data_IF_072856322414
#
_entry.id   IF_072856322414
#
_cell.length_a   1.000
_cell.length_b   1.000
_cell.length_c   1.000
_cell.angle_alpha   90.00
_cell.angle_beta   90.00
_cell.angle_gamma   90.00
#
_symmetry.space_group_name_H-M   'P 1'
#
loop_
_entity.id
_entity.type
_entity.pdbx_description
1 polymer ?
#
# COMPACT_ATOMS: atom_id res chain seq x y z
N UNK A 1 33.09 31.52 23.49
CA UNK A 1 32.04 31.08 22.29
C UNK A 1 31.38 32.42 21.42
N UNK A 2 31.88 32.84 20.47
CA UNK A 2 30.97 31.79 19.12
C UNK A 2 29.38 31.75 19.00
N UNK A 3 28.71 32.45 19.93
CA UNK A 3 27.13 32.90 20.03
C UNK A 3 26.66 33.56 19.06
N UNK A 4 26.10 32.93 17.89
CA UNK A 4 25.91 33.12 16.85
C UNK A 4 23.84 33.50 17.47
N UNK A 5 23.64 34.21 16.09
CA UNK A 5 21.96 34.51 15.88
C UNK A 5 21.08 33.97 16.65
N UNK A 6 21.01 33.22 17.59
CA UNK A 6 20.13 32.42 18.22
C UNK A 6 19.44 33.31 19.52
N UNK A 7 17.89 33.54 19.10
CA UNK A 7 17.56 34.25 20.29
C UNK A 7 17.29 33.16 21.47
N UNK A 8 16.96 33.99 22.99
CA UNK A 8 16.30 33.29 24.02
C UNK A 8 15.38 32.68 24.02
N UNK A 9 14.41 32.93 22.82
CA UNK A 9 13.60 31.95 22.52
C UNK A 9 13.29 30.73 21.97
N UNK A 10 14.55 30.76 21.03
CA UNK A 10 14.74 29.76 20.29
C UNK A 10 15.68 28.67 21.24
N UNK A 11 16.47 28.66 22.57
CA UNK A 11 16.69 28.42 23.62
C UNK A 11 15.86 27.97 23.81
N UNK A 12 15.12 28.20 24.47
CA UNK A 12 13.90 27.68 25.46
C UNK A 12 12.51 26.60 24.78
N UNK A 13 12.53 27.04 23.27
CA UNK A 13 12.13 26.05 22.36
C UNK A 13 12.50 24.89 22.56
N UNK A 14 13.85 25.04 22.44
CA UNK A 14 15.38 23.47 22.49
C UNK A 14 15.01 22.91 23.63
N UNK A 15 14.85 23.70 25.10
CA UNK A 15 14.92 22.89 26.10
C UNK A 15 13.57 22.34 25.84
N UNK A 16 12.65 23.05 25.71
CA UNK A 16 11.05 22.33 25.87
C UNK A 16 10.86 21.34 24.46
N UNK A 17 11.60 21.22 23.68
CA UNK A 17 11.25 19.96 22.73
C UNK A 17 12.40 18.86 23.86
N UNK A 18 13.51 19.03 23.88
CA UNK A 18 14.43 18.07 24.61
C UNK A 18 13.48 17.16 25.83
N UNK A 19 12.61 17.84 26.07
CA UNK A 19 11.84 17.29 27.24
C UNK A 19 12.17 18.43 28.81
N UNK A 20 12.10 19.73 28.15
CA UNK A 20 12.41 19.83 29.70
C UNK A 20 14.01 20.08 30.23
N UNK A 21 14.00 20.96 31.23
CA UNK A 21 15.73 21.50 31.79
C UNK A 21 16.13 20.22 32.92
N UNK A 22 15.13 19.45 33.02
CA UNK A 22 15.69 18.45 33.92
C UNK A 22 16.94 17.62 32.90
N UNK A 23 16.33 17.20 31.46
CA UNK A 23 16.89 16.45 30.68
C UNK A 23 17.75 17.20 29.64
N UNK A 24 17.90 18.44 29.59
CA UNK A 24 18.48 19.82 29.24
C UNK A 24 20.11 19.40 30.01
N UNK A 25 19.71 19.33 31.31
CA UNK A 25 20.88 19.50 32.35
C UNK A 25 21.08 18.18 32.45
N UNK A 26 20.98 16.87 31.98
CA UNK A 26 21.54 15.61 31.89
C UNK A 26 22.30 15.55 30.62
N UNK A 27 21.73 16.32 29.86
CA UNK A 27 22.43 16.15 28.17
C UNK A 27 23.26 17.36 28.36
N UNK A 28 23.63 17.85 28.97
CA UNK A 28 25.30 18.86 29.73
C UNK A 28 26.24 17.97 29.87
N UNK A 29 25.80 17.49 31.09
CA UNK A 29 26.42 16.14 31.81
C UNK A 29 26.68 15.02 31.09
N UNK A 30 26.47 15.05 30.08
CA UNK A 30 26.82 13.94 29.56
C UNK A 30 26.03 12.40 30.29
N UNK A 31 25.17 12.83 30.78
CA UNK A 31 24.60 11.78 31.36
C UNK A 31 23.49 10.81 30.20
N UNK A 32 23.14 11.48 29.67
CA UNK A 32 22.19 11.29 28.35
C UNK A 32 22.62 12.23 26.81
N UNK A 33 22.45 10.90 25.54
CA UNK A 33 22.67 11.37 24.33
C UNK A 33 21.14 11.75 23.93
N UNK A 34 21.08 13.23 23.25
CA UNK A 34 20.01 13.20 22.46
C UNK A 34 20.10 12.64 21.00
N UNK A 35 19.67 11.76 20.87
CA UNK A 35 19.72 10.98 19.81
C UNK A 35 18.81 12.15 18.80
N UNK A 36 19.21 13.01 17.76
CA UNK A 36 18.88 13.60 16.65
C UNK A 36 18.64 12.74 15.75
N UNK A 37 16.89 12.17 15.90
CA UNK A 37 16.88 11.43 14.53
C UNK A 37 17.00 12.09 13.21
N UNK A 38 18.21 11.82 12.62
CA UNK A 38 18.32 12.21 11.41
C UNK A 38 18.07 11.64 10.23
N UNK A 39 17.12 10.09 10.47
CA UNK A 39 16.60 8.93 9.63
C UNK A 39 16.05 9.98 8.28
N UNK A 40 16.85 9.59 7.02
CA UNK A 40 15.93 10.37 6.07
C UNK A 40 14.83 9.49 5.69
N UNK A 41 13.84 10.81 5.63
CA UNK A 41 12.78 10.18 5.09
C UNK A 41 12.20 9.24 3.77
N UNK A 42 11.71 8.30 3.55
CA UNK A 42 11.96 7.25 2.08
C UNK A 42 10.57 7.92 1.64
N UNK A 43 9.14 8.05 2.60
CA UNK A 43 8.48 9.41 1.45
C UNK A 43 8.08 10.06 1.78
N UNK A 44 7.67 11.16 0.50
CA UNK A 44 7.38 12.34 0.48
C UNK A 44 6.28 12.88 1.74
N UNK A 45 6.35 13.95 1.86
CA UNK A 45 4.63 14.85 2.58
C UNK A 45 3.61 14.53 1.83
N UNK A 46 3.48 13.39 1.10
CA UNK A 46 2.05 13.35 0.72
C UNK A 46 2.06 11.59 0.20
N UNK A 47 2.95 10.88 0.64
CA UNK A 47 3.76 9.59 1.08
C UNK A 47 3.08 8.72 0.15
N UNK A 48 4.12 9.48 -1.27
CA UNK A 48 4.74 8.51 -2.04
C UNK A 48 6.59 8.55 -1.80
N UNK A 49 7.05 7.50 -2.66
CA UNK A 49 8.38 7.08 -2.22
C UNK A 49 8.86 8.32 -2.85
N UNK A 50 10.31 8.27 -2.15
CA UNK A 50 10.83 9.51 -2.92
C UNK A 50 12.29 9.07 -3.76
N UNK A 51 12.32 9.11 -5.07
CA UNK A 51 12.91 8.41 -5.85
C UNK A 51 14.63 8.79 -5.91
N UNK A 52 15.35 8.14 -5.47
CA UNK A 52 16.75 8.00 -5.71
C UNK A 52 17.35 7.42 -6.16
N UNK A 53 18.99 7.42 -6.59
CA UNK A 53 19.50 6.53 -7.60
C UNK A 53 18.94 5.17 -8.36
N UNK A 54 17.77 5.73 -8.73
CA UNK A 54 17.44 4.62 -9.52
C UNK A 54 17.83 4.36 -10.93
N UNK A 55 17.71 3.24 -11.90
CA UNK A 55 18.06 3.22 -13.20
C UNK A 55 16.64 3.67 -13.91
N UNK A 56 16.12 2.65 -13.72
CA UNK A 56 14.40 2.50 -14.57
C UNK A 56 13.98 3.51 -14.30
N UNK A 57 12.59 3.93 -15.58
CA UNK A 57 12.10 5.10 -15.93
C UNK A 57 11.11 5.41 -14.00
N UNK A 58 10.79 6.86 -14.01
CA UNK A 58 10.29 7.33 -13.14
C UNK A 58 9.78 8.50 -13.79
N UNK A 59 8.26 9.35 -13.42
CA UNK A 59 7.71 10.13 -14.32
C UNK A 59 7.62 10.88 -12.69
N UNK A 60 6.62 12.14 -12.75
CA UNK A 60 6.12 13.14 -11.62
C UNK A 60 4.49 12.35 -11.94
N UNK A 61 4.13 12.01 -10.67
CA UNK A 61 2.69 11.78 -10.79
C UNK A 61 1.67 12.53 -11.01
N UNK A 62 0.86 12.26 -11.95
CA UNK A 62 -0.27 13.41 -12.37
C UNK A 62 -1.01 13.50 -11.14
N UNK A 63 -1.65 14.70 -10.81
CA UNK A 63 -2.47 14.48 -9.60
C UNK A 63 -3.81 14.95 -9.91
N UNK A 64 -4.28 15.07 -11.31
CA UNK A 64 -5.31 15.08 -11.44
C UNK A 64 -6.42 12.85 -11.00
N UNK A 65 -4.78 12.16 -10.85
CA UNK A 65 -5.25 11.31 -11.02
C UNK A 65 -5.14 10.19 -9.90
N UNK A 66 -5.92 10.79 -8.64
CA UNK A 66 -6.30 10.47 -7.02
C UNK A 66 -7.00 9.69 -6.65
N UNK A 67 -6.52 9.28 -5.04
CA UNK A 67 -7.68 8.50 -4.56
C UNK A 67 -8.13 9.32 -3.19
N UNK A 68 -9.47 9.11 -3.00
CA UNK A 68 -9.71 9.56 -1.72
C UNK A 68 -9.86 9.09 0.02
N UNK A 69 -8.79 9.11 0.49
CA UNK A 69 -9.09 7.94 1.85
C UNK A 69 -10.74 8.16 2.18
N UNK A 70 -10.67 6.65 2.68
CA UNK A 70 -12.32 6.71 3.05
C UNK A 70 -12.05 6.60 4.59
N UNK A 71 -13.22 7.15 5.23
CA UNK A 71 -13.72 7.22 6.43
C UNK A 71 -13.96 5.98 7.01
N UNK A 72 -12.66 5.69 8.24
CA UNK A 72 -12.61 4.72 8.88
C UNK A 72 -12.35 4.55 10.44
N UNK A 73 -13.26 5.27 11.39
CA UNK A 73 -13.43 5.89 12.79
C UNK A 73 -14.19 5.00 13.31
N UNK A 74 -15.08 4.23 13.16
CA UNK A 74 -15.93 3.30 14.15
C UNK A 74 -16.01 2.07 13.80
N UNK A 75 -16.17 0.82 14.68
CA UNK A 75 -16.63 -0.14 14.47
C UNK A 75 -17.12 -0.84 13.45
N UNK A 76 -18.32 -0.06 13.24
CA UNK A 76 -19.59 0.24 12.27
C UNK A 76 -18.10 0.37 10.60
N UNK A 77 -17.18 0.79 10.33
CA UNK A 77 -16.83 0.97 9.16
C UNK A 77 -15.75 0.40 9.25
N UNK A 78 -15.98 -0.87 9.95
CA UNK A 78 -14.42 -1.94 9.48
C UNK A 78 -15.52 -3.04 9.04
N UNK A 79 -16.64 -3.26 10.35
CA UNK A 79 -17.27 -3.92 10.16
C UNK A 79 -18.29 -4.17 8.72
N UNK A 80 -18.14 -2.77 8.08
CA UNK A 80 -18.80 -2.75 6.32
C UNK A 80 -17.81 -3.46 5.92
N UNK A 81 -16.55 -3.26 5.86
CA UNK A 81 -15.20 -3.75 4.91
C UNK A 81 -15.28 -5.22 5.02
N UNK A 82 -15.32 -5.46 6.24
CA UNK A 82 -15.72 -6.98 6.37
C UNK A 82 -16.67 -7.60 5.98
N UNK A 83 -17.67 -7.05 6.19
CA UNK A 83 -18.93 -7.92 5.68
C UNK A 83 -18.76 -7.74 4.04
N UNK A 84 -18.48 -6.64 2.99
CA UNK A 84 -18.38 -6.83 1.97
C UNK A 84 -17.47 -7.57 0.97
N UNK A 85 -16.49 -7.92 2.08
CA UNK A 85 -15.38 -9.12 1.62
C UNK A 85 -15.95 -10.66 1.62
N UNK A 86 -16.52 -10.34 2.78
CA UNK A 86 -17.98 -12.11 3.10
C UNK A 86 -18.61 -11.54 2.35
N UNK A 87 -19.14 -11.20 1.38
CA UNK A 87 -20.58 -11.56 1.02
C UNK A 87 -19.77 -11.42 -0.41
N UNK A 88 -18.78 -11.31 -0.92
CA UNK A 88 -18.10 -11.73 -2.05
C UNK A 88 -17.36 -12.67 -2.51
N UNK A 89 -16.69 -13.45 -0.89
CA UNK A 89 -16.26 -14.38 -0.44
C UNK A 89 -16.94 -15.16 -0.19
N UNK A 90 -17.71 -16.59 -0.92
CA UNK A 90 -19.11 -17.47 -0.83
C UNK A 90 -18.93 -17.71 0.52
N UNK A 91 -18.23 -17.53 1.55
CA UNK A 91 -18.78 -18.30 3.19
C UNK A 91 -17.60 -16.78 3.89
N UNK A 92 -18.14 -17.03 5.33
CA UNK A 92 -17.30 -16.11 6.19
C UNK A 92 -16.12 -16.65 6.23
N UNK A 93 -15.08 -16.83 5.42
CA UNK A 93 -13.72 -17.36 5.01
C UNK A 93 -12.16 -17.10 5.55
N UNK A 94 -12.72 -16.14 6.00
CA UNK A 94 -11.38 -14.96 6.55
C UNK A 94 -11.27 -15.43 8.57
N UNK A 95 -12.42 -15.49 9.07
CA UNK A 95 -12.39 -15.53 10.58
C UNK A 95 -11.98 -14.30 11.16
N UNK A 96 -12.07 -13.50 10.68
CA UNK A 96 -11.83 -12.06 10.94
C UNK A 96 -12.72 -11.45 11.22
N UNK A 97 -13.09 -10.65 12.07
CA UNK A 97 -13.97 -9.93 13.17
C UNK A 97 -13.75 -8.55 13.22
N UNK A 98 -15.01 -7.68 12.73
CA UNK A 98 -14.55 -6.12 12.42
C UNK A 98 -13.53 -5.62 13.98
N UNK A 99 -13.86 -5.97 15.03
CA UNK A 99 -12.54 -5.72 16.47
C UNK A 99 -11.42 -6.56 15.88
N UNK A 100 -11.11 -7.38 15.94
CA UNK A 100 -10.02 -7.62 15.11
C UNK A 100 -9.42 -6.77 13.94
N UNK A 101 -9.95 -6.76 13.52
CA UNK A 101 -9.28 -5.49 12.05
C UNK A 101 -9.39 -4.12 12.23
N UNK A 102 -10.06 -3.35 12.85
CA UNK A 102 -9.86 -2.37 13.64
C UNK A 102 -8.45 -2.49 14.67
N UNK A 103 -8.56 -3.52 15.62
CA UNK A 103 -7.32 -3.38 16.73
C UNK A 103 -5.91 -3.72 15.50
N UNK A 104 -5.64 -4.27 14.63
CA UNK A 104 -4.62 -4.65 14.02
C UNK A 104 -4.38 -3.60 13.19
N UNK A 105 -5.24 -2.92 12.47
CA UNK A 105 -5.16 -1.72 11.53
C UNK A 105 -4.41 -0.81 12.60
N UNK A 106 -5.12 -0.73 13.75
CA UNK A 106 -4.68 0.61 14.57
C UNK A 106 -2.82 0.51 15.23
N UNK A 107 -2.30 -1.05 15.30
CA UNK A 107 -1.28 -1.44 15.89
C UNK A 107 -0.49 -1.30 14.48
N UNK A 108 -0.62 -1.74 12.82
CA UNK A 108 -0.03 -1.09 11.69
C UNK A 108 0.17 -0.02 11.86
N UNK A 109 -0.48 1.00 12.02
CA UNK A 109 -0.41 2.40 11.80
C UNK A 109 0.52 2.85 12.73
N UNK A 110 0.40 2.45 14.08
CA UNK A 110 1.01 2.84 15.27
C UNK A 110 2.59 2.45 14.86
N UNK A 111 2.57 1.02 14.27
CA UNK A 111 4.05 0.76 13.73
C UNK A 111 5.08 1.52 13.18
N UNK A 112 4.35 2.31 11.77
CA UNK A 112 4.26 3.45 10.50
C UNK A 112 4.83 4.82 11.62
N UNK A 113 4.05 5.24 12.36
CA UNK A 113 3.73 6.03 12.99
C UNK A 113 5.10 6.59 14.12
N UNK A 114 5.38 4.94 14.36
CA UNK A 114 6.70 5.43 15.50
C UNK A 114 8.11 5.25 14.66
N UNK A 115 8.13 5.44 12.91
CA UNK A 115 9.67 5.34 12.31
C UNK A 115 9.65 6.60 11.69
N UNK A 116 10.57 7.12 12.42
CA UNK A 116 10.84 8.55 10.98
C UNK A 116 10.55 8.31 9.65
N UNK A 117 11.26 7.04 9.05
CA UNK A 117 12.10 7.09 7.97
C UNK A 117 10.65 7.13 7.24
N UNK A 118 9.59 6.38 7.81
CA UNK A 118 8.56 5.47 7.11
C UNK A 118 7.37 6.70 7.57
N UNK A 119 6.99 7.32 8.67
CA UNK A 119 5.59 7.79 8.85
C UNK A 119 5.23 8.65 7.73
N UNK A 120 5.48 9.39 6.77
CA UNK A 120 5.11 10.34 5.39
C UNK A 120 4.22 9.40 4.73
N UNK A 121 4.59 7.98 4.54
CA UNK A 121 3.68 7.11 4.15
C UNK A 121 1.83 7.10 3.80
N UNK A 122 1.45 7.74 5.54
CA UNK A 122 0.64 7.30 6.42
C UNK A 122 -0.26 8.78 5.96
N UNK A 123 1.08 10.01 5.32
CA UNK A 123 0.12 11.20 4.61
C UNK A 123 -0.61 10.91 3.26
N UNK A 124 -0.40 9.74 2.74
CA UNK A 124 -0.82 9.12 1.10
C UNK A 124 -2.63 8.41 1.77
N UNK A 125 -3.31 7.92 0.75
CA UNK A 125 -4.08 6.80 0.93
C UNK A 125 -3.79 5.56 1.32
N UNK A 126 -4.25 4.86 2.71
CA UNK A 126 -3.67 4.26 3.55
C UNK A 126 -5.43 3.20 3.38
N UNK A 127 -5.10 1.95 2.95
CA UNK A 127 -6.42 1.04 3.10
C UNK A 127 -6.04 -0.43 3.89
N UNK A 128 -6.69 -0.70 5.14
CA UNK A 128 -6.37 -1.71 6.29
C UNK A 128 -7.18 -3.03 5.23
N UNK A 129 -6.71 -3.72 4.51
CA UNK A 129 -7.08 -5.19 3.91
C UNK A 129 -7.01 -6.18 4.90
N UNK A 130 -8.01 -7.29 4.23
CA UNK A 130 -8.40 -8.32 4.47
C UNK A 130 -8.33 -9.77 3.93
N UNK A 131 -6.68 -10.37 3.71
CA UNK A 131 -6.47 -11.04 2.29
C UNK A 131 -6.40 -12.28 3.31
N UNK A 132 -7.64 -12.95 2.61
CA UNK A 132 -7.95 -14.38 3.36
C UNK A 132 -6.90 -15.47 2.97
N UNK A 133 -7.23 -16.48 3.65
CA UNK A 133 -6.26 -17.71 3.53
C UNK A 133 -5.88 -17.89 2.15
N UNK A 134 -5.02 -18.68 1.62
CA UNK A 134 -4.35 -18.86 0.96
C UNK A 134 -4.76 -20.32 0.81
N UNK A 135 -5.75 -21.20 -0.19
CA UNK A 135 -6.23 -22.63 -0.41
C UNK A 135 -5.56 -23.30 -1.68
N UNK A 136 -4.94 -22.76 -2.10
CA UNK A 136 -3.73 -23.55 -3.80
C UNK A 136 -2.73 -22.98 -3.71
N UNK A 137 -1.80 -23.55 -4.17
CA UNK A 137 -0.14 -23.27 -4.00
C UNK A 137 0.33 -22.52 -5.70
N UNK A 138 -0.90 -22.80 -6.49
CA UNK A 138 -0.91 -21.86 -7.91
C UNK A 138 -2.16 -20.51 -7.63
N UNK A 139 -0.59 -19.34 -7.23
CA UNK A 139 -1.44 -18.51 -7.35
C UNK A 139 -1.83 -17.59 -8.06
N UNK A 140 -1.83 -17.94 -9.51
CA UNK A 140 -2.98 -17.85 -10.95
C UNK A 140 -4.31 -18.57 -10.78
N UNK A 141 -4.38 -19.60 -10.05
CA UNK A 141 -5.71 -20.28 -9.69
C UNK A 141 -6.33 -19.17 -9.19
N UNK A 142 -5.70 -18.99 -8.29
CA UNK A 142 -5.99 -18.32 -6.42
C UNK A 142 -6.37 -16.85 -7.34
N UNK A 143 -5.61 -16.30 -8.27
CA UNK A 143 -6.19 -14.84 -8.47
C UNK A 143 -7.00 -14.86 -9.58
N UNK A 144 -7.32 -15.66 -10.54
CA UNK A 144 -8.81 -16.19 -11.45
C UNK A 144 -9.97 -15.92 -10.39
N UNK A 145 -9.84 -16.79 -8.97
CA UNK A 145 -10.83 -16.72 -8.13
C UNK A 145 -11.46 -15.03 -7.44
N UNK A 146 -10.34 -14.48 -7.13
CA UNK A 146 -10.09 -13.14 -6.64
C UNK A 146 -10.63 -12.20 -7.67
N UNK A 147 -10.54 -12.41 -9.17
CA UNK A 147 -10.62 -11.63 -9.72
C UNK A 147 -12.64 -11.55 -9.89
N UNK A 148 -13.02 -12.81 -9.90
CA UNK A 148 -14.73 -12.64 -9.67
C UNK A 148 -14.76 -12.74 -8.30
N UNK A 149 -14.19 -12.29 -7.24
CA UNK A 149 -14.71 -11.84 -6.56
C UNK A 149 -14.69 -10.43 -6.70
N UNK A 150 -13.83 -9.57 -7.10
CA UNK A 150 -13.81 -8.23 -7.51
C UNK A 150 -14.96 -7.92 -8.31
N UNK A 151 -15.19 -9.00 -9.43
CA UNK A 151 -16.42 -8.43 -10.09
C UNK A 151 -17.82 -8.13 -9.12
N UNK A 152 -18.43 -9.19 -8.67
CA UNK A 152 -19.12 -9.36 -7.45
C UNK A 152 -19.36 -7.90 -6.78
N UNK A 153 -17.87 -7.82 -6.20
CA UNK A 153 -18.07 -6.53 -5.22
C UNK A 153 -18.38 -5.53 -6.23
N UNK A 154 -17.93 -4.80 -7.47
CA UNK A 154 -17.54 -3.93 -8.37
C UNK A 154 -19.27 -3.57 -8.92
N UNK A 155 -19.78 -4.54 -8.85
CA UNK A 155 -21.32 -4.32 -9.36
C UNK A 155 -21.78 -4.27 -8.33
N UNK A 156 -21.90 -4.49 -7.18
CA UNK A 156 -22.58 -3.94 -6.16
C UNK A 156 -22.53 -2.51 -6.26
N UNK A 157 -21.69 -1.97 -5.99
CA UNK A 157 -21.69 0.03 -5.86
C UNK A 157 -21.46 0.53 -7.55
N UNK A 158 -21.66 -0.39 -8.23
CA UNK A 158 -21.88 0.24 -9.54
C UNK A 158 -22.73 -0.53 -10.59
N UNK A 159 -23.93 -0.65 -10.13
CA UNK A 159 -24.60 -1.74 -11.00
C UNK A 159 -24.82 -1.36 -12.08
N UNK A 160 -25.13 -0.59 -12.66
CA UNK A 160 -24.67 0.15 -14.32
C UNK A 160 -23.60 -0.12 -14.85
N UNK A 161 -22.82 -0.61 -14.35
CA UNK A 161 -21.47 -0.53 -14.91
C UNK A 161 -20.71 -2.50 -14.59
N UNK A 162 -19.66 -2.75 -15.85
CA UNK A 162 -19.10 -3.93 -16.26
C UNK A 162 -17.96 -4.00 -15.78
N UNK A 163 -17.13 -4.86 -14.57
CA UNK A 163 -15.89 -5.44 -15.22
C UNK A 163 -15.89 -6.61 -16.20
N UNK A 164 -14.41 -6.14 -16.89
CA UNK A 164 -14.36 -6.56 -18.22
C UNK A 164 -12.38 -7.20 -17.68
N UNK A 165 -12.64 -8.53 -18.29
CA UNK A 165 -11.55 -9.14 -18.24
C UNK A 165 -10.71 -9.39 -19.57
N UNK A 166 -9.50 -8.26 -19.62
CA UNK A 166 -9.12 -8.41 -20.96
C UNK A 166 -7.52 -8.97 -21.26
N UNK A 167 -7.45 -9.59 -20.50
CA UNK A 167 -6.36 -10.79 -20.29
C UNK A 167 -6.22 -11.32 -21.45
N UNK A 168 -5.39 -11.94 -21.75
CA UNK A 168 -5.16 -13.43 -23.06
C UNK A 168 -5.02 -14.28 -22.46
N UNK A 169 -5.17 -15.55 -22.41
CA UNK A 169 -4.44 -16.57 -21.33
C UNK A 169 -4.97 -16.85 -20.20
N UNK A 170 -4.71 -17.84 -19.71
CA UNK A 170 -5.36 -18.28 -18.46
C UNK A 170 -4.16 -17.89 -16.80
N UNK A 171 -4.39 -17.33 -16.02
CA UNK A 171 -3.55 -17.24 -15.17
C UNK A 171 -2.93 -18.66 -14.16
N UNK A 172 -3.61 -19.36 -14.18
CA UNK A 172 -3.28 -20.52 -13.43
C UNK A 172 -1.92 -21.64 -14.03
N UNK A 173 -1.02 -21.34 -13.18
CA UNK A 173 0.40 -21.70 -13.47
C UNK A 173 1.39 -21.11 -14.07
N UNK A 174 0.93 -19.98 -14.54
CA UNK A 174 1.56 -18.48 -15.54
C UNK A 174 2.16 -17.29 -15.00
N UNK A 175 1.50 -17.16 -13.35
CA UNK A 175 1.73 -16.52 -12.78
C UNK A 175 3.05 -16.67 -11.21
N UNK A 176 4.13 -16.19 -11.48
CA UNK A 176 5.54 -15.81 -10.56
C UNK A 176 5.27 -14.75 -9.92
N UNK A 177 5.91 -14.95 -8.93
CA UNK A 177 6.22 -14.38 -7.72
C UNK A 177 7.81 -13.21 -8.18
N UNK A 178 8.14 -12.29 -8.79
CA UNK A 178 9.55 -11.63 -8.74
C UNK A 178 10.16 -11.49 -7.47
N UNK A 179 11.36 -11.88 -7.48
CA UNK A 179 12.68 -11.38 -6.45
C UNK A 179 12.58 -10.42 -6.13
N UNK A 180 13.14 -10.13 -4.67
CA UNK A 180 13.23 -8.79 -4.05
C UNK A 180 12.00 -8.32 -3.94
N UNK A 181 10.57 -8.63 -4.49
CA UNK A 181 9.23 -7.87 -4.17
C UNK A 181 8.89 -8.09 -2.73
N UNK A 182 9.55 -8.93 -1.79
CA UNK A 182 8.75 -9.62 -0.43
C UNK A 182 7.38 -10.29 -0.46
N UNK A 183 7.18 -10.52 -1.89
CA UNK A 183 5.40 -10.67 -2.15
C UNK A 183 5.33 -12.53 -1.26
N UNK A 184 6.39 -13.42 -1.53
CA UNK A 184 6.57 -14.51 -0.85
C UNK A 184 6.19 -14.93 0.73
N UNK A 185 6.72 -13.40 0.89
CA UNK A 185 6.52 -13.57 2.55
C UNK A 185 4.74 -13.55 2.78
N UNK A 186 3.84 -12.64 2.21
CA UNK A 186 2.83 -12.44 2.17
C UNK A 186 1.78 -13.78 2.06
N UNK A 187 2.24 -14.44 1.00
CA UNK A 187 1.95 -15.88 0.15
C UNK A 187 2.41 -16.86 1.44
N UNK A 188 3.59 -17.04 1.97
CA UNK A 188 3.83 -17.86 3.55
C UNK A 188 2.46 -17.62 4.41
N UNK A 189 2.24 -16.48 4.33
CA UNK A 189 1.50 -16.07 5.88
C UNK A 189 -0.14 -16.35 5.29
N UNK A 190 -0.47 -15.98 3.97
CA UNK A 190 -1.91 -16.57 4.03
C UNK A 190 -1.76 -18.25 3.85
N UNK A 191 -1.04 -18.39 3.92
CA UNK A 191 -0.95 -20.64 3.67
C UNK A 191 -1.08 -20.49 4.79
N UNK A 192 -1.19 -20.01 6.26
CA UNK A 192 -0.85 -19.94 7.63
C UNK A 192 -2.39 -19.65 7.95
N UNK A 193 -2.91 -18.20 7.27
CA UNK A 193 -4.43 -18.24 8.15
C UNK A 193 -4.43 -16.74 7.27
N UNK A 194 -6.10 -15.94 7.45
CA UNK A 194 -6.13 -15.05 7.06
C UNK A 194 -4.79 -13.92 7.67
N UNK A 195 -4.57 -12.63 6.50
CA UNK A 195 -3.54 -11.64 7.36
C UNK A 195 -3.85 -10.29 7.02
N UNK A 196 -4.01 -9.91 7.91
CA UNK A 196 -4.41 -8.36 8.03
C UNK A 196 -3.12 -7.47 7.67
N UNK A 197 -3.33 -6.59 6.54
CA UNK A 197 -2.07 -5.28 5.95
C UNK A 197 -2.39 -3.86 6.09
N UNK A 198 -1.49 -3.29 5.66
CA UNK A 198 -2.37 -1.84 5.16
C UNK A 198 -1.63 -1.72 3.79
N UNK A 199 -2.42 -1.59 3.04
CA UNK A 199 -1.95 -1.23 1.54
C UNK A 199 -2.43 0.09 1.03
N UNK A 200 -1.27 0.65 0.66
CA UNK A 200 -0.85 2.31 0.83
C UNK A 200 -0.66 2.74 -1.17
N UNK A 201 -2.36 2.66 -1.84
CA UNK A 201 -2.27 1.97 -3.79
C UNK A 201 -1.23 3.30 -4.14
N UNK A 202 -1.07 4.70 -3.61
CA UNK A 202 -0.14 5.41 -4.45
C UNK A 202 1.32 6.11 -3.55
N UNK A 203 2.02 4.93 -3.38
CA UNK A 203 2.89 5.06 -2.99
C UNK A 203 4.21 5.30 -3.86
N UNK A 204 4.11 4.50 -4.56
CA UNK A 204 4.74 4.11 -6.48
C UNK A 204 3.74 4.93 -7.17
N UNK A 205 3.46 5.60 -7.42
CA UNK A 205 2.61 6.15 -8.43
C UNK A 205 3.36 7.04 -9.69
N UNK A 206 3.51 6.99 -10.94
CA UNK A 206 4.55 7.33 -11.43
C UNK A 206 5.95 6.43 -11.63
N UNK A 207 5.97 5.48 -11.19
CA UNK A 207 6.61 4.81 -11.38
C UNK A 207 6.71 3.63 -12.55
N UNK A 208 8.15 3.19 -12.86
CA UNK A 208 7.77 1.71 -13.69
C UNK A 208 7.58 0.54 -13.06
N UNK A 209 7.19 -0.52 -13.24
CA UNK A 209 7.49 -1.86 -12.62
C UNK A 209 8.71 -2.20 -12.15
N UNK A 210 9.88 -1.82 -13.22
CA UNK A 210 11.25 -2.01 -12.83
C UNK A 210 11.41 -0.59 -11.80
N UNK A 211 11.00 0.57 -11.80
CA UNK A 211 11.41 0.61 -10.71
C UNK A 211 10.79 0.53 -9.59
N UNK A 212 9.49 0.25 -9.29
CA UNK A 212 8.81 -0.41 -8.21
C UNK A 212 9.71 -1.36 -7.54
N UNK A 213 10.19 -1.81 -8.23
CA UNK A 213 10.88 -3.57 -8.09
C UNK A 213 12.45 -3.03 -7.44
N UNK A 214 12.59 -2.01 -8.30
CA UNK A 214 14.16 -1.47 -7.26
C UNK A 214 13.98 -0.47 -6.48
N UNK A 215 12.83 0.11 -5.87
CA UNK A 215 12.31 0.55 -4.76
C UNK A 215 12.32 -0.05 -3.42
N UNK A 216 12.17 -1.77 -3.83
CA UNK A 216 12.58 -2.81 -2.29
C UNK A 216 13.68 -2.72 -2.06
N UNK A 217 14.98 -2.59 -2.72
CA UNK A 217 15.94 -2.54 -2.35
C UNK A 217 16.09 -1.88 -1.11
N UNK A 218 16.10 -0.91 -1.19
CA UNK A 218 15.93 0.19 0.71
C UNK A 218 14.88 0.26 1.70
N UNK A 219 13.59 0.08 1.55
CA UNK A 219 12.90 0.15 2.28
C UNK A 219 13.13 -1.40 3.27
N UNK A 220 12.25 -0.90 4.87
CA UNK A 220 12.41 -1.41 5.76
C UNK A 220 11.72 -2.61 5.50
N UNK A 221 12.16 -3.85 6.80
CA UNK A 221 11.42 -4.99 6.84
C UNK A 221 10.09 -4.35 7.42
N UNK A 222 8.80 -5.16 6.68
CA UNK A 222 7.19 -5.02 7.09
C UNK A 222 6.63 -4.97 5.49
N UNK A 223 7.56 -4.00 4.81
CA UNK A 223 7.30 -4.06 3.10
C UNK A 223 6.95 -4.69 2.10
N UNK A 224 6.30 -4.99 1.68
CA UNK A 224 6.02 -5.71 0.30
C UNK A 224 5.38 -5.27 -0.85
N UNK A 225 6.04 -5.31 -2.05
CA UNK A 225 5.57 -4.84 -3.12
C UNK A 225 4.15 -5.37 -3.20
N UNK A 226 3.44 -4.92 -3.60
CA UNK A 226 2.16 -4.97 -4.15
C UNK A 226 1.61 -6.00 -5.03
N UNK A 227 0.59 -6.95 -5.14
CA UNK A 227 0.53 -8.06 -5.97
C UNK A 227 -0.75 -8.74 -5.66
N UNK A 228 -0.98 -9.96 -5.33
CA UNK A 228 -2.01 -10.51 -5.01
C UNK A 228 -3.02 -9.85 -4.26
N UNK A 229 -2.51 -8.82 -3.31
CA UNK A 229 -3.30 -7.68 -2.48
C UNK A 229 -4.36 -6.63 -2.87
N UNK A 230 -3.45 -6.70 -3.98
CA UNK A 230 -4.63 -5.19 -4.93
C UNK A 230 -5.87 -5.78 -5.10
N UNK A 231 -5.48 -7.40 -5.58
CA UNK A 231 -6.96 -8.08 -6.28
C UNK A 231 -8.22 -7.99 -4.75
N UNK A 232 -7.47 -8.00 -3.70
CA UNK A 232 -8.36 -8.21 -2.43
C UNK A 232 -8.69 -6.84 -2.13
N UNK A 233 -7.40 -5.72 -2.85
CA UNK A 233 -8.15 -4.44 -2.40
C UNK A 233 -9.25 -3.82 -3.05
N UNK A 234 -9.18 -4.44 -4.15
CA UNK A 234 -10.24 -4.07 -5.13
C UNK A 234 -11.70 -4.48 -4.77
N UNK A 235 -11.36 -5.44 -4.38
CA UNK A 235 -12.87 -5.95 -3.85
C UNK A 235 -13.40 -5.63 -2.48
N UNK A 236 -12.57 -4.89 -2.04
CA UNK A 236 -13.26 -4.11 -0.07
C UNK A 236 -13.42 -2.94 -0.38
N UNK A 237 -12.56 -2.35 -1.45
CA UNK A 237 -12.31 -0.66 -1.78
C UNK A 237 -12.97 -0.50 -3.08
N UNK A 238 -14.02 -1.00 -4.00
CA UNK A 238 -14.47 -0.21 -5.57
C UNK A 238 -14.74 0.94 -5.26
N UNK A 239 -15.24 1.48 -4.33
CA UNK A 239 -15.64 2.98 -4.57
C UNK A 239 -14.35 3.62 -4.38
N UNK A 240 -13.42 3.47 -3.87
CA UNK A 240 -12.07 4.26 -4.08
C UNK A 240 -11.38 3.59 -5.13
N UNK A 241 -10.85 3.01 -5.24
CA UNK A 241 -9.88 2.32 -6.19
C UNK A 241 -10.24 1.72 -7.65
N UNK A 242 -12.13 1.77 -7.76
CA UNK A 242 -12.60 1.62 -9.30
C UNK A 242 -13.64 2.96 -9.25
N UNK A 243 -13.59 4.06 -8.42
CA UNK A 243 -14.45 4.99 -8.35
C UNK A 243 -14.60 5.41 -10.11
N UNK A 244 -13.97 6.03 -10.52
CA UNK A 244 -14.04 6.88 -11.97
C UNK A 244 -13.11 6.49 -12.41
N UNK A 245 -12.60 7.18 -13.54
CA UNK A 245 -11.54 7.46 -14.76
C UNK A 245 -10.19 8.55 -13.50
N UNK A 246 -10.59 8.85 -12.82
CA UNK A 246 -9.66 9.81 -11.92
C UNK A 246 -9.06 8.75 -10.86
N UNK A 247 -9.62 7.69 -10.29
CA UNK A 247 -8.52 6.60 -9.75
C UNK A 247 -7.59 5.93 -10.48
N UNK A 248 -6.12 6.43 -9.87
CA UNK A 248 -5.17 5.88 -10.24
C UNK A 248 -5.25 4.14 -10.67
N UNK A 249 -4.21 3.70 -11.54
CA UNK A 249 -4.76 2.37 -11.95
C UNK A 249 -3.77 1.85 -10.97
N UNK A 250 -3.83 0.10 -11.10
CA UNK A 250 -3.37 -0.54 -9.86
C UNK A 250 -2.38 -1.16 -10.46
N UNK A 251 -0.97 -1.79 -10.46
CA UNK A 251 -0.08 -2.36 -11.37
C UNK A 251 -0.18 -3.32 -9.99
N UNK A 252 0.32 -5.00 -10.56
CA UNK A 252 0.33 -6.17 -9.47
C UNK A 252 1.85 -6.09 -9.85
N UNK A 253 2.58 -5.27 -9.23
CA UNK A 253 4.27 -5.08 -9.77
C UNK A 253 5.10 -5.96 -9.27
N UNK A 254 4.85 -6.74 -8.31
CA UNK A 254 5.37 -7.76 -7.45
C UNK A 254 5.05 -9.40 -8.27
N UNK A 255 4.49 -9.22 -9.17
CA UNK A 255 4.09 -10.29 -9.94
C UNK A 255 4.72 -10.43 -11.32
N UNK A 256 4.94 -11.57 -11.57
CA UNK A 256 5.42 -11.75 -13.14
C UNK A 256 4.31 -12.19 -13.89
N UNK A 257 4.42 -12.32 -15.50
CA UNK A 257 3.29 -12.83 -16.44
C UNK A 257 4.00 -13.08 -16.99
N UNK A 258 3.30 -14.15 -18.25
CA UNK A 258 3.88 -14.24 -19.93
C UNK A 258 3.47 -13.36 -20.63
N UNK A 259 4.27 -12.49 -20.27
CA UNK A 259 4.02 -10.84 -20.94
C UNK A 259 4.93 -9.80 -20.76
N UNK A 260 5.22 -8.72 -21.61
CA UNK A 260 6.23 -7.58 -21.14
C UNK A 260 5.69 -6.54 -20.44
N UNK A 261 4.08 -7.26 -20.01
CA UNK A 261 3.21 -6.00 -19.83
C UNK A 261 2.35 -6.79 -18.14
N UNK A 262 2.28 -5.81 -17.19
CA UNK A 262 1.98 -6.07 -16.06
C UNK A 262 0.45 -6.54 -16.08
N UNK A 263 0.42 -6.98 -15.21
CA UNK A 263 -0.95 -7.48 -14.15
C UNK A 263 -1.52 -6.09 -13.95
N UNK A 264 -2.72 -5.48 -14.53
CA UNK A 264 -3.20 -4.05 -13.58
C UNK A 264 -4.74 -4.36 -13.69
N UNK A 265 -5.34 -2.94 -13.11
CA UNK A 265 -6.85 -2.72 -13.13
C UNK A 265 -6.65 -1.22 -13.33
N UNK A 266 -7.11 -0.76 -14.11
CA UNK A 266 -8.02 0.30 -14.85
C UNK A 266 -9.37 0.47 -14.88
N UNK A 267 -9.86 1.70 -13.94
CA UNK A 267 -11.07 2.12 -14.11
C UNK A 267 -11.36 3.32 -15.13
N UNK A 268 -12.31 2.99 -15.81
CA UNK A 268 -13.27 4.07 -16.66
C UNK A 268 -14.77 4.55 -16.09
N UNK A 269 -15.11 5.62 -16.61
CA UNK A 269 -16.19 6.49 -15.92
C UNK A 269 -17.24 5.52 -16.23
N UNK A 270 -17.34 3.97 -17.11
CA UNK A 270 -18.71 2.81 -17.21
C UNK A 270 -18.18 1.73 -17.29
N UNK A 271 -16.63 1.71 -16.42
CA UNK A 271 -16.11 0.07 -16.74
C UNK A 271 -15.05 -0.06 -15.20
N UNK A 272 -14.70 -1.88 -15.19
CA UNK A 272 -13.32 -1.89 -14.65
C UNK A 272 -13.00 -2.71 -15.48
N UNK A 273 -11.73 -2.39 -15.88
CA UNK A 273 -11.12 -3.34 -16.61
C UNK A 273 -9.68 -4.18 -16.01
N UNK A 274 -9.70 -5.40 -16.27
CA UNK A 274 -8.42 -6.02 -15.74
C UNK A 274 -7.72 -6.48 -16.73
N UNK A 275 -6.42 -5.68 -17.13
CA UNK A 275 -5.23 -5.88 -18.17
C UNK A 275 -5.20 -4.49 -19.15
N UNK A 276 -4.68 -3.67 -18.99
CA UNK A 276 -4.41 -2.37 -19.91
C UNK A 276 -2.87 -2.54 -19.97
N UNK A 277 -2.20 -2.75 -21.34
CA UNK A 277 -0.78 -2.65 -21.40
C UNK A 277 0.04 -1.76 -21.31
N UNK A 278 0.03 -1.37 -19.87
CA UNK A 278 1.41 -0.73 -18.91
C UNK A 278 2.83 -1.68 -19.28
N UNK A 279 3.55 -1.24 -20.10
CA UNK A 279 4.73 -1.79 -20.57
C UNK A 279 5.54 -2.10 -18.96
N UNK A 280 6.05 -2.63 -18.63
CA UNK A 280 7.25 -3.09 -17.78
C UNK A 280 8.43 -1.76 -16.97
N UNK A 281 8.85 -1.43 -18.30
CA UNK A 281 9.96 -0.22 -18.30
C UNK A 281 9.28 1.02 -18.39
N UNK A 282 8.07 1.09 -18.53
CA UNK A 282 7.06 2.26 -19.07
C UNK A 282 6.62 3.46 -18.00
N UNK A 283 7.32 4.43 -17.39
CA UNK A 283 6.45 4.68 -16.48
C UNK A 283 5.00 5.90 -17.02
N UNK A 284 4.01 5.26 -16.46
CA UNK A 284 2.91 6.01 -16.18
C UNK A 284 2.67 6.84 -14.88
N UNK A 285 2.56 8.26 -15.40
CA UNK A 285 2.21 9.16 -14.27
C UNK A 285 0.42 9.05 -13.31
N UNK A 286 0.22 8.30 -13.99
CA UNK A 286 -1.21 7.50 -13.07
C UNK A 286 -1.45 5.92 -12.95
N UNK A 287 -0.12 5.36 -12.90
CA UNK A 287 -0.58 3.99 -12.56
C UNK A 287 0.46 4.29 -11.22
N UNK A 288 0.04 3.18 -10.58
CA UNK A 288 1.33 2.66 -9.33
C UNK A 288 1.46 1.68 -9.08
N UNK A 289 2.44 0.79 -8.71
CA UNK A 289 2.40 -0.53 -8.05
C UNK A 289 2.75 -0.82 -6.61
N UNK A 290 1.94 0.35 -6.19
CA UNK A 290 1.30 0.44 -4.74
C UNK A 290 2.64 -0.45 -3.81
N UNK A 291 2.46 -0.33 -2.12
CA UNK A 291 3.33 -0.91 -1.32
C UNK A 291 2.29 -1.45 -0.15
N UNK A 292 2.29 -2.81 0.28
CA UNK A 292 1.59 -3.20 1.22
C UNK A 292 3.47 -3.50 2.95
N UNK A 293 2.13 -3.24 4.27
CA UNK A 293 2.85 -3.32 5.07
C UNK A 293 1.68 -4.08 6.06
N UNK A 294 2.95 -5.61 6.47
CA UNK A 294 2.37 -6.47 7.68
C UNK A 294 2.83 -6.63 8.93
N UNK A 295 3.93 -5.39 9.40
CA UNK A 295 4.39 -5.11 10.86
C UNK A 295 4.85 -6.01 11.69
#
# INVERSE_FOLDING_TARGET
MKYGTVTLGQVEAAINKLGGQKMWDAWLRGEKTVVVDTARPLFDKRGRRISEGLQANVCDPNRDFYLKQPKLDSEADYANRVMRLHGCLDVNTTGITAEQFKAETERLLALVRGNSQIVNIVNGVHLPVIMPQLTTDDLGTALEQYLEVVGKSYAKDFPDRKSYNHRKGTLAKEVGIVDGSCHDQLIKLMKQGSVIGIYFPNSLQGYSIYADREQMSDLPEGFILSGVDIVIAMAMYPDILARDWYASGQDLAALSWQSVLSLSFRACDVRLVFVFPAYLASAYDYYSGGLLFLG
#
